data_IF_491974535175
#
_entry.id   IF_491974535175
#
_cell.length_a   1.000
_cell.length_b   1.000
_cell.length_c   1.000
_cell.angle_alpha   90.00
_cell.angle_beta   90.00
_cell.angle_gamma   90.00
#
_symmetry.space_group_name_H-M   'P 1'
#
loop_
_entity.id
_entity.type
_entity.pdbx_description
1 polymer ?
#
# COMPACT_ATOMS: atom_id res chain seq x y z
N UNK A 1 -29.41 24.12 -19.81
CA UNK A 1 -29.42 22.93 -20.06
C UNK A 1 -27.71 22.73 -20.54
N UNK A 2 -27.02 22.86 -21.60
CA UNK A 2 -26.02 22.27 -21.73
C UNK A 2 -24.79 21.62 -20.64
N UNK A 3 -24.68 22.64 -19.24
CA UNK A 3 -23.92 22.20 -17.88
C UNK A 3 -24.31 21.12 -17.26
N UNK A 4 -25.74 20.62 -17.36
CA UNK A 4 -26.44 19.83 -16.87
C UNK A 4 -25.85 17.86 -18.20
N UNK A 5 -25.72 18.00 -18.75
CA UNK A 5 -24.96 17.14 -19.47
C UNK A 5 -23.96 17.01 -19.35
N UNK A 6 -22.84 18.20 -19.48
CA UNK A 6 -21.60 18.01 -19.60
C UNK A 6 -21.24 17.39 -17.75
N UNK A 7 -21.86 17.19 -16.69
CA UNK A 7 -22.19 17.15 -15.54
C UNK A 7 -22.14 15.40 -15.45
N UNK A 8 -23.35 14.71 -16.34
CA UNK A 8 -23.48 13.63 -16.20
C UNK A 8 -22.56 12.85 -17.09
N UNK A 9 -21.46 13.45 -18.07
CA UNK A 9 -20.62 12.69 -19.24
C UNK A 9 -19.64 12.69 -18.30
N UNK A 10 -19.15 13.87 -17.24
CA UNK A 10 -18.11 13.51 -16.46
C UNK A 10 -18.21 12.62 -15.65
N UNK A 11 -19.66 12.34 -15.00
CA UNK A 11 -19.68 11.45 -13.76
C UNK A 11 -19.90 9.74 -14.22
N UNK A 12 -20.13 9.75 -15.75
CA UNK A 12 -20.13 8.57 -16.34
C UNK A 12 -19.66 7.75 -16.80
N UNK A 13 -17.96 9.20 -17.18
CA UNK A 13 -16.33 8.59 -17.53
C UNK A 13 -15.92 8.77 -16.09
N UNK A 14 -16.14 9.32 -14.85
CA UNK A 14 -15.71 8.79 -13.80
C UNK A 14 -15.77 7.53 -13.42
N UNK A 15 -17.29 7.17 -13.15
CA UNK A 15 -17.77 6.01 -13.21
C UNK A 15 -16.99 4.60 -14.14
N UNK A 16 -16.91 5.12 -15.47
CA UNK A 16 -15.94 3.63 -16.16
C UNK A 16 -14.55 3.72 -15.87
N UNK A 17 -13.61 4.72 -15.91
CA UNK A 17 -12.76 4.75 -15.38
C UNK A 17 -12.56 4.01 -13.82
N UNK A 18 -13.07 4.04 -13.02
CA UNK A 18 -13.37 3.53 -11.67
C UNK A 18 -13.73 2.46 -11.93
N UNK A 19 -14.67 2.12 -12.82
CA UNK A 19 -15.33 0.32 -13.33
C UNK A 19 -14.15 -0.43 -13.81
N UNK A 20 -13.09 0.21 -14.61
CA UNK A 20 -12.12 0.05 -15.57
C UNK A 20 -10.48 -0.63 -14.78
N UNK A 21 -10.49 0.37 -13.94
CA UNK A 21 -9.13 0.88 -12.75
C UNK A 21 -9.46 -0.55 -11.88
N UNK A 22 -10.36 -0.42 -11.47
CA UNK A 22 -9.82 -1.44 -10.13
C UNK A 22 -10.08 -2.91 -9.94
N UNK A 23 -10.67 -3.50 -10.95
CA UNK A 23 -10.65 -5.25 -10.92
C UNK A 23 -9.07 -5.89 -11.11
N UNK A 24 -8.10 -5.06 -11.88
CA UNK A 24 -6.64 -5.31 -11.99
C UNK A 24 -5.83 -4.72 -11.11
N UNK A 25 -6.79 -4.05 -9.87
CA UNK A 25 -5.74 -3.59 -8.68
C UNK A 25 -4.99 -4.56 -8.07
N UNK A 26 -5.18 -5.80 -8.06
CA UNK A 26 -4.56 -6.99 -7.19
C UNK A 26 -4.40 -8.42 -8.06
N UNK A 27 -4.37 -8.51 -9.77
CA UNK A 27 -4.41 -9.07 -10.53
C UNK A 27 -2.78 -9.50 -10.81
N UNK A 28 -1.80 -8.48 -10.57
CA UNK A 28 -0.57 -8.79 -10.59
C UNK A 28 -0.35 -9.50 -9.29
N UNK A 29 0.69 -10.69 -9.57
CA UNK A 29 1.38 -11.00 -8.43
C UNK A 29 2.49 -10.53 -7.55
N UNK A 30 3.28 -11.00 -6.85
CA UNK A 30 4.40 -10.11 -6.23
C UNK A 30 5.63 -10.32 -7.23
N UNK A 31 5.38 -9.36 -8.01
CA UNK A 31 6.62 -9.74 -9.45
C UNK A 31 8.16 -9.71 -8.96
N UNK A 32 8.64 -9.12 -7.99
CA UNK A 32 9.66 -8.60 -7.21
C UNK A 32 9.65 -8.75 -6.08
N UNK A 33 11.16 -9.48 -5.75
CA UNK A 33 11.50 -10.33 -4.22
C UNK A 33 11.37 -9.31 -3.22
N UNK A 34 11.44 -7.82 -3.39
CA UNK A 34 11.42 -7.00 -2.43
C UNK A 34 10.04 -6.85 -1.98
N UNK A 35 9.07 -6.79 -3.00
CA UNK A 35 7.56 -6.76 -3.04
C UNK A 35 6.98 -7.66 -1.75
N UNK A 36 7.44 -9.15 -2.06
CA UNK A 36 6.98 -10.18 -1.45
C UNK A 36 7.38 -9.85 0.01
N UNK A 37 8.56 -9.46 0.50
CA UNK A 37 9.25 -9.08 1.89
C UNK A 37 8.48 -8.47 2.57
N UNK A 38 8.21 -6.45 1.69
CA UNK A 38 7.35 -5.85 2.12
C UNK A 38 5.57 -6.29 2.76
N UNK A 39 5.01 -7.54 1.54
CA UNK A 39 3.86 -8.05 2.25
C UNK A 39 3.88 -8.68 3.21
N UNK A 40 4.38 -9.64 2.93
CA UNK A 40 4.77 -10.11 4.28
C UNK A 40 4.98 -9.90 5.68
N UNK A 41 6.21 -8.87 5.90
CA UNK A 41 6.32 -7.77 6.82
C UNK A 41 5.11 -7.13 7.86
N UNK A 42 3.98 -6.60 6.21
CA UNK A 42 2.98 -5.88 6.45
C UNK A 42 2.25 -7.12 7.27
N UNK A 43 2.29 -8.54 6.54
CA UNK A 43 0.94 -9.21 7.33
C UNK A 43 1.22 -9.52 8.72
N UNK A 44 3.01 -9.85 9.10
CA UNK A 44 3.26 -10.39 10.25
C UNK A 44 2.95 -9.12 11.49
N UNK A 45 3.02 -7.98 10.98
CA UNK A 45 2.90 -6.42 11.72
C UNK A 45 1.18 -6.39 12.12
N UNK A 46 0.34 -6.64 10.72
CA UNK A 46 -1.02 -6.57 11.33
C UNK A 46 -1.12 -7.67 11.46
N UNK A 47 -0.67 -9.45 12.08
CA UNK A 47 -0.82 -10.17 12.55
C UNK A 47 -0.32 -10.54 14.14
N UNK A 48 0.81 -9.83 14.14
CA UNK A 48 1.12 -9.33 15.62
C UNK A 48 0.82 -8.28 16.61
N UNK A 49 0.10 -7.17 15.88
CA UNK A 49 -0.48 -6.19 16.44
C UNK A 49 0.92 -4.77 16.45
N UNK A 50 1.94 -5.63 16.82
CA UNK A 50 2.90 -4.34 16.70
C UNK A 50 3.86 -3.87 15.42
N UNK A 51 3.35 -2.46 15.25
CA UNK A 51 3.57 -1.89 14.19
C UNK A 51 4.65 -1.02 14.18
N UNK A 52 5.17 -1.29 15.23
CA UNK A 52 6.52 -0.76 15.58
C UNK A 52 8.07 -0.91 15.26
N UNK A 53 7.93 -2.06 14.82
CA UNK A 53 9.21 -3.82 14.91
C UNK A 53 8.97 -4.28 13.42
N UNK A 54 9.54 -3.80 12.42
CA UNK A 54 9.06 -4.77 11.36
C UNK A 54 9.81 -6.43 11.80
N UNK A 55 8.80 -7.13 11.23
CA UNK A 55 9.70 -8.58 11.68
C UNK A 55 8.97 -9.27 10.18
N UNK A 56 10.38 -10.02 9.86
CA UNK A 56 10.25 -11.11 8.43
C UNK A 56 10.42 -12.85 9.51
N UNK A 57 9.48 -13.24 9.14
CA UNK A 57 9.26 -14.82 9.64
C UNK A 57 10.61 -14.91 11.18
N UNK A 58 9.98 -13.60 12.32
CA UNK A 58 10.38 -13.81 13.65
C UNK A 58 11.98 -12.71 13.33
N UNK A 59 12.42 -12.72 12.01
CA UNK A 59 14.00 -11.30 11.82
C UNK A 59 13.36 -10.11 12.28
N UNK A 60 14.16 -9.41 13.15
CA UNK A 60 14.06 -7.95 13.26
C UNK A 60 14.53 -7.44 11.92
N UNK A 61 13.73 -6.94 10.97
CA UNK A 61 14.24 -6.04 9.69
C UNK A 61 14.23 -4.83 9.57
N UNK A 62 15.10 -3.91 10.47
CA UNK A 62 15.41 -2.61 10.35
C UNK A 62 16.03 -2.06 9.19
N UNK A 63 15.41 -2.23 7.91
CA UNK A 63 15.30 -1.65 6.63
C UNK A 63 15.03 -0.29 6.62
N UNK A 64 13.97 0.08 6.78
CA UNK A 64 13.53 1.60 6.74
C UNK A 64 12.22 1.64 8.03
N UNK A 65 12.06 2.61 8.32
CA UNK A 65 10.90 3.48 10.02
C UNK A 65 9.73 2.93 8.99
N UNK A 66 8.54 2.16 9.64
CA UNK A 66 7.43 1.61 9.50
C UNK A 66 6.15 2.17 9.17
N UNK A 67 6.52 3.50 9.64
CA UNK A 67 6.21 4.79 10.29
C UNK A 67 7.03 5.94 10.28
N UNK A 68 6.83 6.86 9.03
CA UNK A 68 7.87 7.93 9.49
C UNK A 68 8.36 8.56 10.62
N UNK A 69 9.29 7.79 11.60
CA UNK A 69 9.30 8.34 12.83
C UNK A 69 10.61 8.88 12.72
N UNK A 70 11.00 10.55 13.35
CA UNK A 70 11.97 10.99 12.45
C UNK A 70 13.32 10.65 13.40
N UNK A 71 13.12 9.92 14.84
CA UNK A 71 13.45 10.13 16.23
C UNK A 71 14.60 8.95 16.97
N UNK A 72 14.23 7.78 16.08
CA UNK A 72 15.22 6.78 16.81
C UNK A 72 16.44 5.71 15.56
N UNK A 73 15.42 6.33 14.40
CA UNK A 73 16.81 5.39 13.33
C UNK A 73 18.52 5.38 13.27
N UNK A 74 19.07 6.93 14.21
CA UNK A 74 19.92 7.25 14.11
C UNK A 74 21.04 6.64 14.64
N UNK A 75 20.48 5.70 15.84
CA UNK A 75 21.61 4.96 16.73
C UNK A 75 21.89 3.32 16.68
N UNK A 76 22.10 2.75 15.31
CA UNK A 76 22.64 1.37 15.87
C UNK A 76 23.37 1.71 14.17
N UNK A 77 24.68 2.24 14.28
CA UNK A 77 25.86 1.98 13.67
C UNK A 77 26.76 1.44 14.51
#
# INVERSE_FOLDING_TARGET
MENQMLRKDRILLLVLALAVAFPFLGSFGLLEPDEGRFAQIGREMAASGDFLVPRLNGIEQFYKPPLGCPRRWRLRE
#
